data_IF_055354764843
#
_entry.id   IF_055354764843
#
_cell.length_a   1.000
_cell.length_b   1.000
_cell.length_c   1.000
_cell.angle_alpha   90.00
_cell.angle_beta   90.00
_cell.angle_gamma   90.00
#
_symmetry.space_group_name_H-M   'P 1'
#
loop_
_entity.id
_entity.type
_entity.pdbx_description
1 polymer ?
#
# COMPACT_ATOMS: atom_id res chain seq x y z
N UNK A 1 -16.95 17.78 -0.70
CA UNK A 1 -15.64 16.79 -0.66
C UNK A 1 -15.49 16.07 0.19
N UNK A 2 -16.05 16.15 1.82
CA UNK A 2 -16.54 15.05 2.56
C UNK A 2 -17.26 13.70 2.03
N UNK A 3 -17.76 14.22 1.94
CA UNK A 3 -19.69 13.47 1.22
C UNK A 3 -19.32 12.42 0.15
N UNK A 4 -18.29 12.86 -0.85
CA UNK A 4 -17.75 11.95 -1.67
C UNK A 4 -16.60 11.20 -1.10
N UNK A 5 -15.83 11.05 -0.12
CA UNK A 5 -14.97 10.48 0.72
C UNK A 5 -15.48 9.44 1.00
N UNK A 6 -16.20 9.79 1.71
CA UNK A 6 -17.53 8.51 2.45
C UNK A 6 -17.86 7.55 1.82
N UNK A 7 -18.00 7.42 0.82
CA UNK A 7 -17.87 6.75 -0.55
C UNK A 7 -17.00 5.39 -0.58
N UNK A 8 -15.95 5.73 -0.59
CA UNK A 8 -14.79 5.15 -0.78
C UNK A 8 -14.09 4.75 0.25
N UNK A 9 -14.06 5.01 1.19
CA UNK A 9 -13.63 5.12 2.64
C UNK A 9 -14.70 4.89 3.54
N UNK A 10 -14.18 3.91 4.75
CA UNK A 10 -15.54 4.09 6.03
C UNK A 10 -15.75 5.24 6.45
N UNK A 11 -16.77 5.81 6.83
CA UNK A 11 -16.86 7.61 6.89
C UNK A 11 -15.95 7.98 7.82
N UNK A 12 -15.40 7.37 9.17
CA UNK A 12 -14.39 8.15 10.29
C UNK A 12 -13.08 8.21 9.27
N UNK A 13 -12.38 6.83 8.37
CA UNK A 13 -11.64 7.42 7.32
C UNK A 13 -11.14 8.51 6.40
N UNK A 14 -12.56 8.65 5.78
CA UNK A 14 -12.83 9.71 4.99
C UNK A 14 -12.58 11.32 5.67
N UNK A 15 -13.30 11.11 6.72
CA UNK A 15 -13.03 12.79 7.05
C UNK A 15 -11.26 12.20 7.84
N UNK A 16 -11.22 11.84 8.24
CA UNK A 16 -9.57 11.68 8.77
C UNK A 16 -8.58 11.87 7.64
N UNK A 17 -8.61 11.55 6.07
CA UNK A 17 -7.91 11.47 5.10
C UNK A 17 -8.13 13.17 4.79
N UNK A 18 -9.22 13.27 4.49
CA UNK A 18 -9.61 14.62 4.24
C UNK A 18 -8.77 15.75 4.75
N UNK A 19 -9.31 15.68 6.26
CA UNK A 19 -8.73 16.37 7.14
C UNK A 19 -6.95 16.19 7.35
N UNK A 20 -6.26 15.27 7.41
CA UNK A 20 -4.63 15.25 6.88
C UNK A 20 -4.49 15.59 5.42
N UNK A 21 -4.76 15.53 4.46
CA UNK A 21 -4.65 16.35 3.18
C UNK A 21 -4.83 17.61 3.47
N UNK A 22 -5.58 18.32 3.77
CA UNK A 22 -5.81 19.73 3.93
C UNK A 22 -4.70 19.93 5.09
N UNK A 23 -4.19 19.66 5.82
CA UNK A 23 -3.29 20.27 6.53
C UNK A 23 -1.91 19.80 5.98
N UNK A 24 -1.76 18.85 5.00
CA UNK A 24 -0.43 18.99 4.23
C UNK A 24 -0.17 19.44 3.53
N UNK A 25 -1.60 20.50 2.84
CA UNK A 25 -1.44 21.17 1.77
C UNK A 25 -2.11 20.64 0.57
N UNK A 26 -2.24 19.17 0.46
CA UNK A 26 -2.69 18.63 -0.69
C UNK A 26 -3.98 19.31 -1.60
N UNK A 27 -4.02 19.12 -2.44
CA UNK A 27 -4.70 19.97 -3.74
C UNK A 27 -5.42 18.35 -3.97
N UNK A 28 -6.61 18.83 -4.04
CA UNK A 28 -7.62 17.23 -4.66
C UNK A 28 -8.20 17.82 -6.45
N UNK A 29 -7.25 17.26 -6.79
CA UNK A 29 -7.28 17.63 -8.64
C UNK A 29 -8.14 17.38 -9.63
N UNK A 30 -8.82 16.15 -9.58
CA UNK A 30 -9.32 15.48 -10.28
C UNK A 30 -10.69 14.20 -9.52
N UNK A 31 -11.30 14.65 -9.62
CA UNK A 31 -12.34 13.20 -9.45
C UNK A 31 -12.79 12.11 -10.86
N UNK A 32 -12.23 11.27 -11.58
CA UNK A 32 -12.19 10.82 -12.63
C UNK A 32 -13.10 10.38 -13.13
N UNK A 33 -13.71 9.13 -12.15
CA UNK A 33 -14.99 8.37 -12.33
C UNK A 33 -15.93 7.96 -10.99
N UNK A 34 -17.09 7.39 -10.87
CA UNK A 34 -17.74 7.13 -9.80
C UNK A 34 -16.60 6.27 -8.77
N UNK A 35 -15.83 5.57 -9.19
CA UNK A 35 -15.08 4.02 -8.67
C UNK A 35 -13.30 4.78 -8.55
N UNK A 36 -13.29 5.91 -9.03
CA UNK A 36 -11.79 5.98 -8.91
C UNK A 36 -11.77 7.46 -7.79
N UNK A 37 -10.45 7.73 -6.97
CA UNK A 37 -10.70 9.10 -6.95
C UNK A 37 -9.44 9.12 -7.11
N UNK A 38 -8.79 10.55 -7.58
CA UNK A 38 -7.70 10.80 -8.03
C UNK A 38 -7.20 12.60 -7.27
N UNK A 39 -6.01 12.38 -6.71
CA UNK A 39 -5.32 13.83 -5.61
C UNK A 39 -4.07 13.42 -6.32
N UNK A 40 -3.80 14.94 -6.36
CA UNK A 40 -1.77 15.44 -6.83
C UNK A 40 -2.11 16.89 -6.10
N UNK A 41 -0.89 16.91 -5.38
CA UNK A 41 -0.15 17.10 -5.04
C UNK A 41 1.20 17.80 -4.43
N UNK A 42 1.60 18.49 -3.12
CA UNK A 42 2.47 18.35 -2.79
C UNK A 42 2.84 17.88 -1.48
N UNK A 43 3.84 17.02 -0.67
CA UNK A 43 4.36 17.37 0.63
C UNK A 43 5.63 17.64 0.97
N UNK A 44 5.74 19.34 1.20
CA UNK A 44 7.21 19.68 1.30
C UNK A 44 6.89 19.96 -0.37
N UNK A 45 8.39 20.18 -0.91
CA UNK A 45 8.88 20.17 -1.95
C UNK A 45 8.48 18.90 -2.84
N UNK A 46 8.01 18.16 -2.62
CA UNK A 46 7.93 16.39 -2.81
C UNK A 46 6.64 16.60 -3.63
N UNK A 47 6.60 16.48 -4.66
CA UNK A 47 5.30 15.90 -5.81
C UNK A 47 4.52 14.75 -6.01
N UNK A 48 3.32 14.20 -4.89
CA UNK A 48 2.78 13.41 -4.86
C UNK A 48 1.49 13.19 -5.36
N UNK A 49 0.89 11.68 -5.70
CA UNK A 49 -0.15 11.68 -6.68
C UNK A 49 -0.86 10.36 -5.49
N UNK A 50 -1.74 10.60 -5.35
CA UNK A 50 -2.55 9.51 -4.46
C UNK A 50 -4.09 9.24 -5.44
N UNK A 51 -4.29 7.78 -5.50
CA UNK A 51 -5.69 7.20 -5.82
C UNK A 51 -5.83 6.15 -4.78
N UNK A 52 -7.55 6.42 -5.16
CA UNK A 52 -8.46 5.70 -4.07
C UNK A 52 -9.40 4.72 -5.52
N UNK A 53 -9.58 3.69 -5.36
CA UNK A 53 -9.53 2.42 -6.02
C UNK A 53 -10.26 1.28 -5.94
N UNK A 54 -11.47 0.33 -6.91
CA UNK A 54 -11.12 -1.25 -6.47
C UNK A 54 -9.99 -1.63 -6.21
N UNK A 55 -9.48 -2.65 -5.27
CA UNK A 55 -8.49 -3.50 -5.07
C UNK A 55 -7.64 -4.44 -6.06
N UNK A 56 -6.88 -3.87 -6.71
CA UNK A 56 -6.17 -4.77 -7.69
C UNK A 56 -5.39 -6.06 -7.33
N UNK A 57 -5.84 -6.30 -5.57
CA UNK A 57 -4.95 -7.34 -4.55
C UNK A 57 -5.95 -8.15 -4.30
N UNK A 58 -6.00 -9.22 -4.27
CA UNK A 58 -7.32 -9.98 -4.10
C UNK A 58 -7.32 -9.76 -1.97
N UNK A 59 -6.15 -9.94 -1.51
CA UNK A 59 -6.21 -9.56 0.04
C UNK A 59 -6.58 -8.92 0.23
N UNK A 60 -6.51 -7.57 -0.44
CA UNK A 60 -7.66 -5.92 -0.14
C UNK A 60 -8.80 -6.45 -0.03
N UNK A 61 -9.39 -5.79 1.14
CA UNK A 61 -11.07 -5.20 1.33
C UNK A 61 -11.54 -4.04 0.90
N UNK A 62 -12.51 -3.85 0.23
CA UNK A 62 -13.13 -2.01 0.13
C UNK A 62 -11.91 -1.39 -1.06
N UNK A 63 -11.82 -0.36 -0.56
CA UNK A 63 -10.72 0.61 -2.29
C UNK A 63 -9.49 0.57 -1.42
N UNK A 64 -8.63 -0.02 -2.28
CA UNK A 64 -7.39 0.65 -2.09
C UNK A 64 -6.36 1.98 -2.82
N UNK A 65 -6.20 2.26 -1.32
CA UNK A 65 -5.37 3.51 -1.50
C UNK A 65 -4.44 3.52 -1.54
N UNK A 66 -3.71 4.38 -3.05
CA UNK A 66 -2.35 4.23 -3.23
C UNK A 66 -1.76 5.63 -3.41
N UNK A 67 -0.77 5.77 -2.48
CA UNK A 67 0.37 7.32 -2.78
C UNK A 67 1.55 6.99 -3.53
N UNK A 68 1.79 7.56 -4.57
CA UNK A 68 3.44 7.81 -5.32
C UNK A 68 3.92 8.90 -5.04
N UNK A 69 5.22 8.88 -4.60
CA UNK A 69 5.86 10.03 -4.50
C UNK A 69 7.32 9.87 -5.35
N UNK A 70 7.76 11.02 -5.50
CA UNK A 70 9.25 10.49 -6.13
C UNK A 70 10.19 11.40 -4.72
N UNK A 71 10.79 9.95 -4.04
CA UNK A 71 11.36 10.15 -2.95
C UNK A 71 13.21 10.69 -3.42
N UNK A 72 13.31 10.71 -4.68
CA UNK A 72 15.38 11.27 -4.69
C UNK A 72 16.17 10.24 -4.40
N UNK A 73 15.92 8.74 -4.56
CA UNK A 73 16.56 8.47 -3.59
C UNK A 73 17.30 7.39 -4.90
N UNK A 74 18.51 7.10 -4.76
CA UNK A 74 19.14 6.42 -5.76
C UNK A 74 19.00 4.62 -6.12
N UNK A 75 19.16 5.15 -7.72
CA UNK A 75 18.17 3.34 -8.22
C UNK A 75 18.07 2.21 -8.01
N UNK A 76 19.66 2.09 -6.97
CA UNK A 76 20.08 1.05 -6.49
C UNK A 76 19.44 0.83 -4.90
N UNK A 77 18.55 1.60 -4.50
CA UNK A 77 17.97 1.30 -3.37
C UNK A 77 16.28 0.67 -3.31
N UNK A 78 15.99 -0.39 -2.96
CA UNK A 78 14.85 -1.24 -3.10
C UNK A 78 14.64 -1.46 -1.71
N UNK A 79 13.32 -0.83 -1.41
CA UNK A 79 12.84 -0.94 0.33
C UNK A 79 11.34 -1.20 0.17
N UNK A 80 10.61 -2.55 0.68
CA UNK A 80 9.34 -2.58 1.12
C UNK A 80 9.15 -2.37 2.21
N UNK A 81 8.37 -1.73 2.94
CA UNK A 81 7.59 -1.50 4.16
C UNK A 81 5.94 -1.78 3.89
N UNK A 82 5.79 -3.41 4.71
CA UNK A 82 4.98 -3.98 4.48
C UNK A 82 4.29 -4.29 6.63
N UNK A 83 2.97 -4.52 6.58
CA UNK A 83 2.54 -4.47 7.83
C UNK A 83 2.57 -5.99 7.66
N UNK A 84 3.09 -6.61 9.52
CA UNK A 84 3.52 -7.91 10.06
C UNK A 84 2.59 -8.57 9.55
N UNK A 85 1.05 -7.91 9.59
CA UNK A 85 0.11 -9.47 9.70
C UNK A 85 -0.18 -9.65 8.24
N UNK A 86 0.21 -8.58 7.13
CA UNK A 86 0.07 -8.94 5.65
C UNK A 86 1.18 -9.92 5.22
N UNK A 87 1.87 -9.49 6.09
CA UNK A 87 3.87 -9.98 5.80
C UNK A 87 2.93 -11.85 6.05
N UNK A 88 2.41 -12.30 7.67
CA UNK A 88 2.17 -13.38 7.68
C UNK A 88 0.96 -13.93 6.96
N UNK A 89 0.46 -13.20 6.82
CA UNK A 89 -0.71 -13.78 5.72
C UNK A 89 -0.59 -14.31 3.93
N UNK A 90 0.29 -13.61 3.41
CA UNK A 90 1.19 -13.83 2.11
C UNK A 90 1.92 -15.01 2.47
N UNK A 91 2.57 -15.21 3.32
CA UNK A 91 3.80 -16.67 3.75
C UNK A 91 2.81 -17.19 3.99
N UNK A 92 1.71 -17.39 4.77
CA UNK A 92 0.27 -18.86 4.85
C UNK A 92 0.16 -18.74 3.56
N UNK A 93 0.03 -17.88 2.60
CA UNK A 93 -0.70 -18.02 1.18
C UNK A 93 -0.32 -18.90 0.09
N UNK A 94 1.43 -18.49 0.68
CA UNK A 94 2.38 -19.09 -0.26
C UNK A 94 2.45 -20.89 0.08
N UNK A 95 2.71 -20.61 1.48
CA UNK A 95 2.44 -21.96 1.82
C UNK A 95 1.22 -23.06 1.61
N UNK A 96 0.50 -22.72 1.45
CA UNK A 96 -0.85 -23.42 1.35
C UNK A 96 -1.13 -23.78 -0.14
N UNK A 97 -0.59 -22.68 -0.83
CA UNK A 97 -0.77 -22.72 -2.22
C UNK A 97 0.32 -24.10 -2.80
N UNK A 98 1.66 -24.38 -2.15
CA UNK A 98 2.62 -25.48 -2.15
C UNK A 98 1.93 -26.62 -1.81
N UNK A 99 1.41 -26.76 -1.04
CA UNK A 99 0.53 -28.02 0.15
C UNK A 99 -0.37 -28.54 -1.22
N UNK A 100 -0.99 -27.44 -1.87
CA UNK A 100 -2.52 -27.70 -2.40
C UNK A 100 -2.32 -28.36 -4.08
N UNK A 101 -0.65 -27.85 -4.56
CA UNK A 101 -0.54 -28.68 -6.17
C UNK A 101 0.89 -29.40 -6.06
N UNK A 102 0.67 -30.51 -6.44
CA UNK A 102 1.28 -31.51 -6.45
C UNK A 102 0.45 -31.49 -8.52
N UNK A 103 -0.27 -30.56 -8.99
CA UNK A 103 -0.67 -30.64 -10.02
C UNK A 103 -0.71 -28.78 -10.93
N UNK A 104 -0.07 -29.35 -11.89
CA UNK A 104 0.29 -27.88 -13.09
C UNK A 104 0.81 -26.93 -12.61
N UNK A 105 1.99 -27.09 -13.27
CA UNK A 105 3.66 -26.36 -13.57
C UNK A 105 2.78 -24.35 -13.98
N UNK A 106 1.60 -23.96 -14.16
CA UNK A 106 1.51 -23.12 -14.89
C UNK A 106 0.45 -22.39 -13.79
N UNK A 107 1.22 -20.96 -13.36
CA UNK A 107 1.25 -19.84 -12.93
C UNK A 107 0.21 -19.72 -11.55
N UNK A 108 1.42 -20.14 -10.46
CA UNK A 108 1.55 -18.88 -9.33
C UNK A 108 1.80 -17.32 -9.83
N UNK A 109 0.67 -16.55 -10.24
CA UNK A 109 1.02 -15.12 -10.56
C UNK A 109 1.37 -14.77 -9.10
N UNK A 110 2.44 -14.74 -8.67
CA UNK A 110 3.00 -14.26 -7.09
C UNK A 110 2.34 -12.70 -7.40
N UNK A 111 1.71 -12.36 -6.32
CA UNK A 111 2.04 -10.88 -6.48
C UNK A 111 2.99 -10.35 -5.92
N UNK A 112 3.06 -8.82 -6.04
CA UNK A 112 4.17 -7.65 -6.05
C UNK A 112 5.20 -8.52 -5.08
N UNK A 113 4.77 -8.42 -3.47
CA UNK A 113 5.05 -8.73 -2.07
C UNK A 113 5.41 -9.65 -1.99
N UNK A 114 4.30 -10.71 -2.26
CA UNK A 114 4.89 -12.02 -2.34
C UNK A 114 6.50 -12.77 -3.21
N UNK A 115 6.53 -11.85 -4.02
CA UNK A 115 7.72 -11.97 -4.84
C UNK A 115 8.96 -11.52 -3.93
N UNK A 116 8.72 -10.36 -3.27
CA UNK A 116 9.86 -9.82 -2.58
C UNK A 116 9.92 -10.41 -1.24
N UNK A 117 9.15 -11.67 -0.56
CA UNK A 117 9.42 -11.77 0.33
C UNK A 117 9.97 -13.31 0.09
N UNK A 118 10.20 -13.32 -0.99
CA UNK A 118 10.92 -14.37 -1.73
C UNK A 118 12.22 -14.69 -2.23
N UNK A 119 12.46 -13.08 -2.53
CA UNK A 119 13.69 -12.13 -2.69
C UNK A 119 14.57 -11.86 -1.98
N UNK A 120 13.79 -11.14 -0.33
CA UNK A 120 14.56 -10.37 0.50
C UNK A 120 14.02 -10.76 1.45
N UNK A 121 15.24 -10.15 2.57
CA UNK A 121 15.14 -11.06 3.99
C UNK A 121 14.10 -9.47 4.58
N UNK A 122 13.58 -10.08 5.80
CA UNK A 122 13.50 -8.57 6.71
C UNK A 122 15.10 -7.61 6.99
N UNK A 123 14.70 -6.30 7.25
CA UNK A 123 15.96 -5.84 7.51
C UNK A 123 15.81 -5.31 8.71
N UNK A 124 16.58 -5.34 10.06
CA UNK A 124 16.41 -4.75 11.56
C UNK A 124 16.51 -3.16 11.48
N UNK A 125 15.52 -2.79 11.33
CA UNK A 125 15.81 -1.14 11.06
C UNK A 125 15.64 -0.47 12.32
N UNK A 126 16.15 -0.75 13.17
CA UNK A 126 16.66 -0.25 14.71
C UNK A 126 16.45 1.21 15.15
N UNK A 127 16.21 2.21 13.76
CA UNK A 127 16.03 3.33 14.39
C UNK A 127 14.39 3.93 13.48
N UNK A 128 14.05 3.07 13.57
CA UNK A 128 12.28 3.10 13.25
C UNK A 128 11.45 3.67 14.77
N UNK A 129 11.10 4.51 14.75
CA UNK A 129 9.72 4.65 15.92
C UNK A 129 9.26 3.43 16.58
N UNK A 130 8.94 2.88 17.60
CA UNK A 130 9.23 1.86 17.80
C UNK A 130 7.32 0.87 17.88
N UNK A 131 6.22 1.97 17.81
CA UNK A 131 5.48 1.66 17.34
C UNK A 131 5.19 1.34 16.20
N UNK A 132 5.80 1.47 15.22
CA UNK A 132 5.89 1.51 13.67
C UNK A 132 6.64 0.30 13.95
N UNK A 133 7.83 -0.28 14.05
CA UNK A 133 8.24 -1.86 14.44
C UNK A 133 7.52 -2.55 14.63
N UNK A 134 6.18 -2.72 15.65
CA UNK A 134 5.89 -3.48 16.40
C UNK A 134 4.64 -3.96 15.45
N UNK A 135 4.16 -3.06 13.97
CA UNK A 135 3.37 -3.04 13.16
C UNK A 135 3.90 -3.61 11.41
N UNK A 136 4.96 -2.75 11.63
CA UNK A 136 4.90 -3.20 10.13
C UNK A 136 6.78 -3.64 9.89
N UNK A 137 6.96 -4.52 8.81
CA UNK A 137 8.52 -5.24 8.23
C UNK A 137 8.95 -4.26 7.27
N UNK A 138 10.21 -4.29 7.28
CA UNK A 138 10.85 -3.33 6.38
C UNK A 138 11.93 -5.14 5.20
N UNK A 139 11.70 -5.28 3.84
CA UNK A 139 12.04 -5.94 3.15
C UNK A 139 13.03 -4.95 2.14
N UNK A 140 14.34 -5.51 2.28
CA UNK A 140 15.94 -4.96 1.29
C UNK A 140 16.53 -5.79 0.68
#
# INVERSE_FOLDING_TARGET
>A
MLERLSKFLKPDHSAALGAWAKREGLAFDNIRSEDRLVWTGHLGSMAVRMESMPPRRDYLRGHELRLRMNLDLPDRLSLMVISRWLKTRLEQQAYEGYTDKVRTTDKLKLNEESRWLALFGELGWTTMAPDLWTHYSVLG
#
